data_IF_670385027984
#
_entry.id   IF_670385027984
#
_cell.length_a   1.000
_cell.length_b   1.000
_cell.length_c   1.000
_cell.angle_alpha   90.00
_cell.angle_beta   90.00
_cell.angle_gamma   90.00
#
_symmetry.space_group_name_H-M   'P 1'
#
loop_
_entity.id
_entity.type
_entity.pdbx_description
1 polymer ?
#
# COMPACT_ATOMS: atom_id res chain seq x y z
N UNK A 1 29.92 -15.63 5.10
CA UNK A 1 28.43 -14.21 4.67
C UNK A 1 27.28 -15.30 4.28
N UNK A 2 26.44 -15.05 5.78
CA UNK A 2 24.53 -15.65 4.99
C UNK A 2 24.76 -14.78 3.53
N UNK A 3 23.78 -15.14 3.06
CA UNK A 3 23.01 -14.32 1.83
C UNK A 3 21.92 -14.50 2.51
N UNK A 4 21.24 -13.39 2.79
CA UNK A 4 19.52 -13.28 3.41
C UNK A 4 19.36 -13.61 1.69
N UNK A 5 18.41 -14.79 1.70
CA UNK A 5 17.95 -14.54 0.34
C UNK A 5 16.54 -14.34 0.67
N UNK A 6 16.20 -13.17 -0.10
CA UNK A 6 14.98 -12.61 0.69
C UNK A 6 13.52 -13.26 -0.33
N UNK A 7 12.90 -14.44 0.50
CA UNK A 7 11.48 -14.68 -0.06
C UNK A 7 10.75 -13.88 -0.28
N UNK A 8 10.19 -13.94 -1.23
CA UNK A 8 8.80 -13.18 -1.80
C UNK A 8 7.47 -13.63 -0.63
N UNK A 9 6.99 -12.29 -0.96
CA UNK A 9 5.71 -12.42 0.01
C UNK A 9 4.17 -12.27 -0.66
N UNK A 10 3.29 -12.83 -0.62
CA UNK A 10 1.64 -12.76 -0.93
C UNK A 10 1.33 -11.34 -0.38
N UNK A 11 0.91 -10.37 -1.30
CA UNK A 11 0.10 -8.97 -0.73
C UNK A 11 -1.60 -9.76 -1.31
N UNK A 12 -2.16 -8.78 -0.24
CA UNK A 12 -3.56 -8.69 -0.53
C UNK A 12 -3.40 -6.67 -1.01
N UNK A 13 -4.07 -7.22 -2.90
CA UNK A 13 -4.26 -5.76 -3.41
C UNK A 13 -5.98 -5.09 -3.17
N UNK A 14 -5.97 -4.31 -2.79
CA UNK A 14 -7.39 -3.98 -2.74
C UNK A 14 -7.48 -2.75 -3.33
N UNK A 15 -8.52 -2.90 -4.65
CA UNK A 15 -8.42 -1.51 -5.57
C UNK A 15 -9.53 -0.33 -5.23
N UNK A 16 -9.32 0.37 -4.67
CA UNK A 16 -9.88 1.44 -3.96
C UNK A 16 -11.06 2.20 -4.92
N UNK A 17 -10.84 2.57 -6.17
CA UNK A 17 -11.97 2.43 -7.12
C UNK A 17 -12.42 1.62 -8.06
N UNK A 18 -12.03 0.14 -7.72
CA UNK A 18 -12.28 -1.04 -8.62
C UNK A 18 -11.24 -1.64 -10.24
N UNK A 19 -10.59 0.30 -10.07
CA UNK A 19 -9.80 0.15 -11.43
C UNK A 19 -7.91 -0.35 -11.24
N UNK A 20 -6.91 -1.33 -11.56
CA UNK A 20 -5.70 -1.46 -10.85
C UNK A 20 -5.07 -0.18 -11.15
N UNK A 21 -5.42 0.68 -11.95
CA UNK A 21 -4.05 2.07 -12.40
C UNK A 21 -5.29 3.03 -11.43
N UNK A 22 -5.94 2.98 -10.37
CA UNK A 22 -6.46 3.96 -9.60
C UNK A 22 -6.20 3.69 -8.35
N UNK A 23 -6.51 4.15 -7.17
CA UNK A 23 -5.75 4.50 -5.60
C UNK A 23 -5.82 2.57 -4.91
N UNK A 24 -5.07 2.32 -4.64
CA UNK A 24 -4.46 1.16 -3.89
C UNK A 24 -4.52 1.31 -2.93
N UNK A 25 -4.48 -0.48 -2.49
CA UNK A 25 -4.35 -0.29 -0.61
C UNK A 25 -3.88 -1.76 -0.26
N UNK A 26 -2.56 -1.89 -0.55
CA UNK A 26 -1.52 -3.58 0.06
C UNK A 26 -1.40 -3.50 1.59
N UNK A 27 -1.53 -4.77 1.67
CA UNK A 27 -1.41 -5.46 2.85
C UNK A 27 -0.41 -6.88 2.67
N UNK A 28 0.07 -6.91 3.91
CA UNK A 28 0.78 -8.00 4.07
C UNK A 28 -0.09 -9.03 5.23
N UNK A 29 -0.19 -10.04 4.97
CA UNK A 29 -0.44 -11.21 6.18
C UNK A 29 0.59 -11.03 7.37
N UNK A 30 0.01 -10.75 8.26
CA UNK A 30 0.95 -10.66 9.86
C UNK A 30 2.07 -9.50 9.94
N UNK A 31 1.47 -8.58 9.00
CA UNK A 31 2.29 -7.47 9.45
C UNK A 31 1.14 -6.08 9.24
N UNK A 32 1.26 -5.13 10.37
CA UNK A 32 0.49 -4.54 11.15
C UNK A 32 0.26 -3.26 10.28
N UNK A 33 1.88 -3.00 9.19
CA UNK A 33 1.34 -1.93 8.10
C UNK A 33 0.66 -2.08 6.69
N UNK A 34 0.41 -0.73 6.07
CA UNK A 34 -0.44 -0.59 5.03
C UNK A 34 0.42 0.21 4.34
N UNK A 35 0.36 -0.08 2.77
CA UNK A 35 0.81 0.33 1.39
C UNK A 35 -0.33 1.11 0.79
N UNK A 36 -0.15 2.29 0.34
CA UNK A 36 -1.39 3.06 -0.37
C UNK A 36 -0.56 3.65 -1.64
N UNK A 37 -1.02 3.41 -2.65
CA UNK A 37 -0.54 3.58 -3.89
C UNK A 37 -1.55 4.61 -4.71
N UNK A 38 -1.06 5.74 -4.98
CA UNK A 38 -1.34 6.46 -6.39
C UNK A 38 -0.96 6.96 -7.41
N UNK A 39 -1.44 7.04 -8.56
CA UNK A 39 -1.05 7.64 -9.52
C UNK A 39 -0.76 9.45 -9.35
N UNK A 40 0.29 10.07 -10.18
CA UNK A 40 0.31 12.02 -9.53
C UNK A 40 -1.29 12.14 -9.81
N UNK A 41 -2.21 12.22 -10.96
CA UNK A 41 -3.31 12.53 -10.54
C UNK A 41 -4.30 11.98 -9.40
N UNK A 42 -4.23 11.33 -8.88
CA UNK A 42 -4.64 10.62 -7.84
C UNK A 42 -4.65 11.01 -6.58
N UNK A 43 -2.86 10.85 -6.80
CA UNK A 43 -2.74 11.54 -5.22
C UNK A 43 -2.40 12.23 -4.37
N UNK A 44 -3.24 13.45 -4.88
CA UNK A 44 -4.44 14.66 -4.07
C UNK A 44 -5.10 13.83 -2.95
N UNK A 45 -6.31 13.04 -3.84
CA UNK A 45 -7.29 12.01 -3.08
C UNK A 45 -6.85 10.81 -2.31
N UNK A 46 -5.80 10.77 -2.36
CA UNK A 46 -4.75 9.70 -1.76
C UNK A 46 -4.58 10.75 -0.79
N UNK A 47 -3.86 12.06 -0.55
CA UNK A 47 -3.21 13.06 0.50
C UNK A 47 -4.23 13.37 1.60
N UNK A 48 -5.89 13.52 0.94
CA UNK A 48 -7.33 13.85 1.34
C UNK A 48 -7.16 12.86 2.68
N UNK A 49 -7.27 11.65 2.80
CA UNK A 49 -7.90 10.49 3.59
C UNK A 49 -7.21 10.57 4.95
N UNK A 50 -7.95 10.47 5.69
CA UNK A 50 -7.93 10.36 7.36
C UNK A 50 -6.85 9.89 7.58
N UNK A 51 -7.11 8.64 6.67
CA UNK A 51 -6.01 7.06 7.56
C UNK A 51 -4.92 7.62 6.79
N UNK A 52 -4.05 8.68 6.17
CA UNK A 52 -3.03 8.70 5.64
C UNK A 52 -1.82 9.43 7.08
N UNK A 53 -2.58 10.13 8.11
CA UNK A 53 -2.43 10.38 9.65
C UNK A 53 -1.48 9.21 10.12
N UNK A 54 -2.04 8.00 10.25
CA UNK A 54 -1.75 7.09 10.56
C UNK A 54 -0.56 6.74 11.08
N UNK A 55 -0.47 6.18 12.34
CA UNK A 55 0.74 5.62 12.04
C UNK A 55 0.76 4.28 11.07
N UNK A 56 2.04 3.53 10.74
CA UNK A 56 1.84 2.17 9.90
C UNK A 56 1.68 2.65 8.23
N UNK A 57 1.07 3.71 8.23
CA UNK A 57 0.77 3.79 6.49
C UNK A 57 1.99 4.58 6.05
N UNK A 58 2.10 3.61 4.76
CA UNK A 58 3.14 3.58 3.67
C UNK A 58 2.59 4.29 2.79
N UNK A 59 3.10 5.41 1.75
CA UNK A 59 2.73 6.35 0.61
C UNK A 59 3.63 5.95 -0.65
#
# INVERSE_FOLDING_TARGET
>A
MNSTKNFGRTIQLFLVDGKPTGLRKATIHGWTGVVLVASQSTFPALTAREEIDRTGVYV
#
